data_IF_995079207784
#
_entry.id   IF_995079207784
#
_cell.length_a   1.000
_cell.length_b   1.000
_cell.length_c   1.000
_cell.angle_alpha   90.00
_cell.angle_beta   90.00
_cell.angle_gamma   90.00
#
_symmetry.space_group_name_H-M   'P 1'
#
loop_
_entity.id
_entity.type
_entity.pdbx_description
1 polymer ?
#
# COMPACT_ATOMS: atom_id res chain seq x y z
N UNK A 1 -17.96 -1.85 60.53
CA UNK A 1 -16.88 -1.15 60.18
C UNK A 1 -16.16 -1.86 58.79
N UNK A 2 -16.10 -1.20 57.58
CA UNK A 2 -16.30 -1.00 56.67
C UNK A 2 -14.40 -1.30 56.22
N UNK A 3 -14.37 -2.10 55.14
CA UNK A 3 -12.98 -2.09 54.91
C UNK A 3 -13.42 -2.62 53.03
N UNK A 4 -12.90 -2.04 52.01
CA UNK A 4 -12.95 -1.10 51.18
C UNK A 4 -12.34 -2.21 50.08
N UNK A 5 -13.31 -2.11 48.51
CA UNK A 5 -12.65 -2.50 47.29
C UNK A 5 -11.75 -3.10 47.06
N UNK A 6 -11.88 -4.12 46.17
CA UNK A 6 -11.73 -4.82 44.97
C UNK A 6 -10.27 -3.90 44.35
N UNK A 7 -9.24 -4.32 43.99
CA UNK A 7 -8.78 -3.98 42.55
C UNK A 7 -7.74 -5.34 41.90
N UNK A 8 -8.36 -5.53 40.69
CA UNK A 8 -8.43 -6.11 40.23
C UNK A 8 -7.26 -5.70 39.27
N UNK A 9 -6.36 -7.17 39.50
CA UNK A 9 -5.02 -6.93 38.77
C UNK A 9 -5.57 -6.87 37.18
N UNK A 10 -5.20 -5.47 36.77
CA UNK A 10 -5.58 -5.52 35.62
C UNK A 10 -4.15 -6.12 34.62
N UNK A 11 -4.21 -6.81 34.39
CA UNK A 11 -3.30 -7.54 33.33
C UNK A 11 -3.47 -6.57 32.47
N UNK A 12 -2.18 -6.14 32.48
CA UNK A 12 -1.48 -4.64 31.39
C UNK A 12 -1.10 -5.46 30.58
N UNK A 13 -1.96 -5.79 29.53
CA UNK A 13 -1.69 -6.40 28.51
C UNK A 13 -1.43 -4.41 27.21
N UNK A 14 0.08 -4.72 27.54
CA UNK A 14 0.77 -4.22 26.42
C UNK A 14 0.17 -4.62 25.04
N UNK A 15 -0.93 -4.33 24.55
CA UNK A 15 -1.18 -5.19 23.92
C UNK A 15 -0.90 -4.53 22.15
N UNK A 16 0.03 -4.55 21.37
CA UNK A 16 0.02 -4.36 20.46
C UNK A 16 -1.89 -4.62 19.79
N UNK A 17 -1.84 -3.48 19.28
CA UNK A 17 -2.82 -3.81 17.95
C UNK A 17 -2.69 -3.26 16.83
N UNK A 18 -3.19 -4.57 16.19
CA UNK A 18 -2.80 -4.97 14.32
C UNK A 18 -4.14 -4.47 13.40
N UNK A 19 -3.95 -4.39 12.71
CA UNK A 19 -4.59 -3.68 11.53
C UNK A 19 -4.31 -4.19 10.05
N UNK A 20 -5.11 -5.48 9.43
CA UNK A 20 -4.57 -6.49 8.22
C UNK A 20 -5.96 -5.79 7.48
N UNK A 21 -5.71 -5.00 6.26
CA UNK A 21 -6.11 -4.68 4.83
C UNK A 21 -5.68 -5.81 3.90
N UNK A 22 -6.86 -6.01 2.75
CA UNK A 22 -6.54 -6.88 1.85
C UNK A 22 -7.24 -6.27 0.45
N UNK A 23 -6.85 -5.32 -0.82
CA UNK A 23 -7.69 -4.32 -1.23
C UNK A 23 -7.19 -4.52 -2.74
N UNK A 24 -8.56 -5.46 -3.45
CA UNK A 24 -8.48 -6.05 -4.78
C UNK A 24 -8.43 -5.09 -5.82
N UNK A 25 -7.80 -5.12 -6.70
CA UNK A 25 -7.92 -4.17 -8.02
C UNK A 25 -8.44 -5.37 -8.91
N UNK A 26 -8.68 -4.38 -9.96
CA UNK A 26 -9.33 -4.82 -10.98
C UNK A 26 -8.46 -5.29 -12.18
N UNK A 27 -6.60 -4.94 -11.89
CA UNK A 27 -5.68 -5.46 -12.73
C UNK A 27 -4.85 -5.40 -11.56
N UNK A 28 -4.28 -6.39 -12.05
CA UNK A 28 -2.55 -6.84 -11.19
C UNK A 28 -1.45 -4.92 -11.90
N UNK A 29 -1.90 -4.89 -12.79
CA UNK A 29 -1.23 -3.68 -13.00
C UNK A 29 -1.73 -2.76 -12.36
N UNK A 30 -2.32 -2.26 -12.05
CA UNK A 30 -3.26 -1.57 -11.22
C UNK A 30 -2.92 -1.70 -9.45
N UNK A 31 -2.60 -2.47 -9.17
CA UNK A 31 -2.37 -3.42 -8.32
C UNK A 31 -1.15 -2.90 -7.63
N UNK A 32 0.01 -3.29 -8.78
CA UNK A 32 1.78 -2.74 -9.20
C UNK A 32 1.54 -0.81 -9.26
N UNK A 33 0.62 -0.88 -9.48
CA UNK A 33 0.86 1.10 -9.91
C UNK A 33 0.58 1.30 -8.29
N UNK A 34 -0.39 1.35 -7.70
CA UNK A 34 -1.16 1.44 -6.32
C UNK A 34 0.55 0.78 -5.54
N UNK A 35 0.97 -0.02 -5.20
CA UNK A 35 1.71 -0.53 -4.14
C UNK A 35 2.85 0.31 -4.96
N UNK A 36 3.25 0.76 -5.68
CA UNK A 36 4.41 1.68 -5.85
C UNK A 36 4.12 2.98 -5.43
N UNK A 37 3.29 3.56 -5.68
CA UNK A 37 2.79 5.00 -5.31
C UNK A 37 2.53 4.86 -3.79
N UNK A 38 2.09 3.57 -2.93
CA UNK A 38 2.14 3.85 -1.35
C UNK A 38 3.24 2.65 -0.75
N UNK A 39 3.40 2.35 -1.58
CA UNK A 39 4.96 2.22 -0.44
C UNK A 39 6.08 2.89 -0.43
N UNK A 40 5.66 4.32 -0.59
CA UNK A 40 6.43 5.82 0.36
C UNK A 40 7.42 5.24 1.07
N UNK A 41 8.47 5.68 1.47
CA UNK A 41 9.12 4.64 2.76
C UNK A 41 8.95 5.28 4.17
N UNK A 42 9.21 4.31 5.02
CA UNK A 42 8.50 4.11 6.37
C UNK A 42 9.46 5.21 7.19
N UNK A 43 8.76 6.57 7.48
CA UNK A 43 8.75 7.43 8.62
C UNK A 43 9.01 6.38 9.64
N UNK A 44 10.28 7.07 10.31
CA UNK A 44 10.95 5.96 11.56
C UNK A 44 10.58 6.06 12.33
N UNK A 45 8.97 6.14 12.64
CA UNK A 45 8.36 6.28 13.85
C UNK A 45 8.20 5.27 14.38
N UNK A 46 8.70 4.72 15.74
CA UNK A 46 9.33 3.71 16.47
C UNK A 46 7.81 2.82 16.83
N UNK A 47 6.52 3.56 16.92
CA UNK A 47 5.52 3.54 17.85
C UNK A 47 4.68 2.44 16.74
N UNK A 48 4.55 2.92 15.00
CA UNK A 48 4.01 2.23 14.72
C UNK A 48 4.85 1.74 13.05
N UNK A 49 4.37 0.53 12.93
CA UNK A 49 4.83 0.00 11.69
C UNK A 49 3.52 0.21 10.97
N UNK A 50 4.25 0.03 8.98
CA UNK A 50 3.28 -0.31 8.20
C UNK A 50 4.10 -1.10 7.27
N UNK A 51 3.40 -2.35 7.21
CA UNK A 51 4.51 -3.29 6.40
C UNK A 51 3.36 -3.45 4.83
N UNK A 52 3.83 -3.65 3.50
CA UNK A 52 2.98 -3.38 2.69
C UNK A 52 3.41 -4.98 1.64
N UNK A 53 2.55 -5.20 1.44
CA UNK A 53 2.95 -6.15 -0.03
C UNK A 53 1.58 -6.76 -1.00
N UNK A 54 2.31 -6.59 -2.01
CA UNK A 54 1.10 -7.03 -2.83
C UNK A 54 1.71 -8.58 -4.03
N UNK A 55 0.31 -9.06 -3.56
CA UNK A 55 -0.05 -10.63 -4.47
C UNK A 55 -1.13 -10.70 -4.94
N UNK A 56 -0.73 -10.84 -6.13
CA UNK A 56 -0.89 -10.62 -7.58
C UNK A 56 -1.70 -9.74 -8.01
N UNK A 57 -3.08 -9.58 -8.09
CA UNK A 57 -3.66 -8.10 -8.18
C UNK A 57 -4.09 -7.43 -6.73
N UNK A 58 -4.10 -8.27 -6.07
CA UNK A 58 -4.73 -7.96 -3.84
C UNK A 58 -3.52 -7.05 -3.25
N UNK A 59 -3.37 -5.91 -2.93
CA UNK A 59 -2.89 -4.96 -2.11
C UNK A 59 -3.19 -5.24 -0.51
N UNK A 60 -2.35 -5.76 0.27
CA UNK A 60 -2.02 -6.71 1.65
C UNK A 60 -1.38 -5.50 2.38
N UNK A 61 -1.97 -5.05 3.42
CA UNK A 61 -1.41 -3.48 4.34
C UNK A 61 -1.38 -4.37 5.86
N UNK A 62 -0.07 -4.89 6.72
CA UNK A 62 -0.51 -5.11 8.13
C UNK A 62 -0.03 -3.42 9.03
N UNK A 63 -0.67 -3.29 9.88
CA UNK A 63 -0.69 -2.13 10.99
C UNK A 63 0.06 -2.72 12.17
N UNK A 64 0.40 -2.23 12.58
CA UNK A 64 1.17 -2.44 14.12
C UNK A 64 1.30 -1.21 15.00
N UNK A 65 0.77 -1.30 16.02
CA UNK A 65 0.81 0.02 16.53
C UNK A 65 0.74 -0.48 18.35
N UNK A 66 1.18 0.75 19.24
CA UNK A 66 1.32 0.39 20.64
C UNK A 66 0.24 0.71 21.18
N UNK A 67 -0.69 2.01 20.47
CA UNK A 67 -2.03 2.33 20.72
C UNK A 67 -2.99 2.42 19.36
N UNK A 68 -3.74 1.67 19.91
CA UNK A 68 -5.17 1.83 19.30
C UNK A 68 -5.48 3.26 18.57
N UNK A 69 -5.47 4.44 19.09
CA UNK A 69 -5.17 6.21 18.53
C UNK A 69 -4.28 5.84 17.19
N UNK A 70 -2.78 5.57 17.38
CA UNK A 70 -1.88 5.42 16.47
C UNK A 70 -1.94 4.68 15.10
N UNK A 71 -3.11 3.84 15.03
CA UNK A 71 -3.39 2.62 14.61
C UNK A 71 -4.45 3.53 13.81
N UNK A 72 -5.36 3.93 14.36
CA UNK A 72 -6.90 5.02 13.50
C UNK A 72 -6.31 5.76 12.55
N UNK A 73 -4.71 6.87 13.54
CA UNK A 73 -4.27 7.69 12.55
C UNK A 73 -3.64 6.99 11.17
N UNK A 74 -3.26 5.95 11.37
CA UNK A 74 -2.44 5.74 10.51
C UNK A 74 -3.07 4.83 9.32
N UNK A 75 -4.40 4.27 9.81
CA UNK A 75 -5.07 3.94 8.88
C UNK A 75 -5.70 4.58 7.74
N UNK A 76 -6.25 5.60 8.90
CA UNK A 76 -6.94 6.90 8.35
C UNK A 76 -6.03 7.42 7.12
N UNK A 77 -4.85 7.82 7.27
CA UNK A 77 -4.10 8.47 6.47
C UNK A 77 -3.83 7.36 5.23
N UNK A 78 -3.61 6.44 5.50
CA UNK A 78 -3.35 5.70 4.54
C UNK A 78 -4.52 5.47 3.70
N UNK A 79 -5.59 5.51 3.88
CA UNK A 79 -7.17 5.05 3.09
C UNK A 79 -7.41 6.53 2.62
N UNK A 80 -7.13 7.66 2.96
CA UNK A 80 -6.81 9.02 2.24
C UNK A 80 -5.94 8.94 0.99
N UNK A 81 -4.50 8.49 1.35
CA UNK A 81 -3.70 8.22 -0.23
C UNK A 81 -4.21 7.19 -0.97
N UNK A 82 -4.81 6.23 -0.56
CA UNK A 82 -5.77 5.29 -1.54
C UNK A 82 -6.47 5.81 -2.35
N UNK A 83 -7.17 6.38 -1.58
CA UNK A 83 -8.09 6.99 -2.84
C UNK A 83 -7.74 8.07 -3.46
N UNK A 84 -7.03 9.28 -3.15
CA UNK A 84 -6.46 9.67 -4.13
C UNK A 84 -5.75 9.26 -5.87
N UNK A 85 -4.74 8.06 -4.47
CA UNK A 85 -4.06 6.92 -6.00
C UNK A 85 -5.34 6.34 -6.62
N UNK A 86 -6.30 6.18 -6.29
CA UNK A 86 -7.37 5.15 -7.39
C UNK A 86 -8.40 6.59 -7.71
N UNK A 87 -8.23 7.91 -7.70
CA UNK A 87 -9.03 8.87 -8.02
C UNK A 87 -8.45 9.50 -9.31
N UNK A 88 -6.76 9.18 -9.14
CA UNK A 88 -5.74 9.37 -10.19
C UNK A 88 -5.84 8.58 -11.02
N UNK A 89 -5.64 7.11 -11.12
CA UNK A 89 -5.75 6.06 -12.07
C UNK A 89 -6.80 5.95 -12.75
N UNK A 90 -8.23 6.48 -12.01
CA UNK A 90 -9.30 7.03 -12.63
C UNK A 90 -9.45 7.96 -13.71
N UNK A 91 -9.03 9.05 -13.42
CA UNK A 91 -8.98 9.90 -13.83
C UNK A 91 -7.87 10.32 -15.35
N UNK A 92 -6.85 9.62 -15.23
CA UNK A 92 -5.69 9.39 -16.27
C UNK A 92 -5.53 8.49 -16.92
N UNK A 93 -6.94 7.47 -16.58
CA UNK A 93 -7.01 6.31 -17.46
C UNK A 93 -6.23 5.02 -17.52
N UNK A 94 -6.49 3.75 -18.23
CA UNK A 94 -5.94 2.75 -18.19
C UNK A 94 -4.37 2.94 -18.55
N UNK A 95 -3.67 2.38 -17.38
CA UNK A 95 -2.14 1.90 -17.50
C UNK A 95 -1.99 1.39 -18.91
N UNK A 96 -1.33 2.40 -19.70
CA UNK A 96 -0.50 2.08 -20.84
C UNK A 96 0.49 0.71 -21.10
N UNK A 97 0.23 0.16 -21.54
CA UNK A 97 1.30 -1.26 -21.96
C UNK A 97 2.49 -0.60 -22.34
N UNK A 98 3.61 -1.11 -21.32
CA UNK A 98 4.63 -0.83 -21.52
C UNK A 98 5.39 -1.36 -22.65
N UNK A 99 5.24 -1.48 -23.70
CA UNK A 99 6.06 -1.31 -25.45
C UNK A 99 7.05 -1.38 -24.95
N UNK A 100 7.72 -2.25 -25.03
CA UNK A 100 9.70 -2.87 -25.28
C UNK A 100 9.87 -2.00 -26.79
N UNK A 101 10.95 -0.85 -26.64
CA UNK A 101 11.41 -0.71 -27.78
C UNK A 101 11.68 -1.77 -28.87
N UNK A 102 11.01 -2.04 -30.07
CA UNK A 102 11.19 -3.14 -30.63
C UNK A 102 12.44 -3.14 -31.39
N UNK A 103 13.45 -3.89 -31.62
CA UNK A 103 14.67 -3.48 -32.35
C UNK A 103 14.69 -2.84 -33.51
N UNK A 104 14.71 -1.97 -34.00
CA UNK A 104 14.74 -0.66 -35.10
C UNK A 104 15.48 -1.81 -36.42
N UNK A 105 14.67 -2.29 -36.52
CA UNK A 105 15.09 -3.06 -38.06
C UNK A 105 15.54 -1.57 -39.09
N UNK A 106 16.94 -1.75 -39.20
CA UNK A 106 17.73 -0.38 -40.47
C UNK A 106 17.06 -0.99 -41.42
N UNK A 107 15.97 -0.88 -42.18
CA UNK A 107 15.67 -1.26 -43.77
C UNK A 107 16.83 0.14 -44.28
N UNK A 108 18.11 -0.95 -44.85
CA UNK A 108 19.35 0.24 -45.37
C UNK A 108 18.16 0.28 -46.95
N UNK A 109 18.33 1.83 -47.22
CA UNK A 109 18.02 2.39 -48.60
C UNK A 109 19.44 1.78 -48.92
N UNK A 110 19.13 1.80 -50.72
CA UNK A 110 20.10 1.76 -51.50
C UNK A 110 21.27 0.75 -51.88
N UNK A 111 20.77 -0.17 -52.85
CA UNK A 111 21.54 1.11 -54.76
C UNK A 111 21.03 -0.26 -55.65
N UNK A 112 20.78 0.91 -56.55
CA UNK A 112 20.66 0.66 -58.20
C UNK A 112 20.27 -0.52 -58.74
N UNK A 113 19.39 0.33 -59.56
CA UNK A 113 19.57 0.22 -61.51
C UNK A 113 19.71 -1.50 -62.08
N UNK A 114 18.44 -2.11 -62.61
CA UNK A 114 18.66 -2.49 -64.14
C UNK A 114 17.17 -2.22 -64.58
#
# INVERSE_FOLDING_TARGET
MGTFQNNMAASMDTGKHECDLSIPFPSAREAEIAYNTLRVDKEPRKEITKELQLVENTLKVRFTATEARLLRVAVGSFMDYLNLTIQTMEHFGPPMKRVRPTEVQEQSTDEVAS
#
